data_IF_524169581938
#
_entry.id   IF_524169581938
#
_cell.length_a   1.000
_cell.length_b   1.000
_cell.length_c   1.000
_cell.angle_alpha   90.00
_cell.angle_beta   90.00
_cell.angle_gamma   90.00
#
_symmetry.space_group_name_H-M   'P 1'
#
loop_
_entity.id
_entity.type
_entity.pdbx_description
1 polymer ?
#
# COMPACT_ATOMS: atom_id res chain seq x y z
N UNK A 1 -4.14 4.28 8.70
CA UNK A 1 -4.10 3.20 9.47
C UNK A 1 -2.52 3.08 9.92
N UNK A 2 -2.49 2.44 10.67
CA UNK A 2 -1.20 1.59 10.60
C UNK A 2 -1.21 0.11 10.95
N UNK A 3 -0.38 -0.95 10.82
CA UNK A 3 -0.79 -2.56 10.86
C UNK A 3 1.08 -2.29 11.47
N UNK A 4 1.20 -3.46 12.91
CA UNK A 4 2.36 -3.29 13.41
C UNK A 4 2.71 -4.50 12.57
N UNK A 5 4.25 -5.09 12.94
CA UNK A 5 4.79 -6.35 12.32
C UNK A 5 3.98 -7.31 13.14
N UNK A 6 3.42 -8.71 12.19
CA UNK A 6 2.95 -9.67 12.85
C UNK A 6 1.71 -9.93 13.11
N UNK A 7 0.72 -8.22 12.73
CA UNK A 7 -0.82 -8.55 12.76
C UNK A 7 -1.44 -8.63 11.49
N UNK A 8 -2.60 -9.38 11.46
CA UNK A 8 -2.99 -9.64 10.39
C UNK A 8 -4.13 -8.59 10.34
N UNK A 9 -4.81 -7.87 8.71
CA UNK A 9 -5.96 -6.77 9.13
C UNK A 9 -6.53 -7.04 7.85
N UNK A 10 -7.79 -7.40 7.62
CA UNK A 10 -8.58 -7.74 6.93
C UNK A 10 -9.32 -6.24 6.44
N UNK A 11 -9.16 -6.67 4.97
CA UNK A 11 -10.13 -5.08 4.01
C UNK A 11 -11.45 -5.71 3.88
N UNK A 12 -12.74 -5.31 4.64
CA UNK A 12 -13.78 -5.79 3.99
C UNK A 12 -14.76 -4.67 3.62
N UNK A 13 -15.75 -4.57 2.32
CA UNK A 13 -16.33 -3.48 1.68
C UNK A 13 -16.69 -4.17 0.01
N UNK A 14 -18.34 -3.48 -0.05
CA UNK A 14 -19.10 -4.37 -1.27
C UNK A 14 -18.01 -4.23 -2.80
N UNK A 15 -18.07 -5.04 -3.62
CA UNK A 15 -17.72 -4.95 -5.11
C UNK A 15 -17.47 -3.39 -5.30
N UNK A 16 -16.30 -2.84 -6.17
CA UNK A 16 -16.32 -1.51 -6.03
C UNK A 16 -16.18 -0.64 -5.37
N UNK A 17 -15.57 -1.00 -3.87
CA UNK A 17 -15.43 -0.18 -2.68
C UNK A 17 -13.97 0.13 -2.90
N UNK A 18 -13.53 -0.04 -3.82
CA UNK A 18 -11.86 -0.16 -4.23
C UNK A 18 -11.11 -0.86 -3.02
N UNK A 19 -11.34 -1.87 -2.77
CA UNK A 19 -10.13 -2.76 -2.08
C UNK A 19 -8.75 -3.31 -2.92
N UNK A 20 -9.00 -3.45 -4.09
CA UNK A 20 -8.33 -3.63 -5.23
C UNK A 20 -7.15 -2.71 -5.38
N UNK A 21 -8.07 -1.47 -5.81
CA UNK A 21 -7.08 -0.54 -6.00
C UNK A 21 -5.95 -0.16 -4.65
N UNK A 22 -6.91 -0.44 -3.55
CA UNK A 22 -6.25 0.17 -2.05
C UNK A 22 -4.88 -0.78 -1.95
N UNK A 23 -4.80 -2.67 -2.33
CA UNK A 23 -4.28 -3.08 -2.23
C UNK A 23 -3.23 -3.01 -3.46
N UNK A 24 -3.04 -2.49 -4.80
CA UNK A 24 -2.46 -2.25 -5.52
C UNK A 24 -1.50 -1.00 -5.44
N UNK A 25 -1.88 -0.07 -4.35
CA UNK A 25 -1.44 0.91 -4.20
C UNK A 25 -0.23 0.64 -2.93
N UNK A 26 -0.38 -0.01 -1.96
CA UNK A 26 0.27 -1.14 -1.34
C UNK A 26 1.73 -1.67 -1.97
N UNK A 27 0.86 -2.44 -2.76
CA UNK A 27 2.21 -3.18 -3.25
C UNK A 27 2.82 -1.86 -4.27
N UNK A 28 2.99 -1.04 -4.34
CA UNK A 28 3.52 0.36 -5.24
C UNK A 28 3.06 0.20 -6.78
N UNK A 29 2.28 -0.99 -6.98
CA UNK A 29 1.50 -0.89 -8.70
C UNK A 29 0.98 0.41 -8.98
N UNK A 30 0.71 1.21 -7.86
CA UNK A 30 -0.47 2.18 -8.31
C UNK A 30 0.13 3.32 -7.29
N UNK A 31 0.16 4.76 -8.10
CA UNK A 31 0.45 5.65 -6.77
C UNK A 31 -0.86 6.15 -6.43
N UNK A 32 -0.90 6.61 -5.09
CA UNK A 32 -2.24 7.52 -4.56
C UNK A 32 -2.28 8.97 -4.85
N UNK A 33 -3.26 9.19 -5.32
CA UNK A 33 -3.89 10.38 -5.90
C UNK A 33 -3.34 11.57 -4.69
N UNK A 34 -4.07 11.18 -3.71
CA UNK A 34 -3.42 11.57 -2.32
C UNK A 34 -2.92 11.36 -1.17
N UNK A 35 -2.20 12.04 -0.59
CA UNK A 35 -2.15 11.00 0.93
C UNK A 35 -0.13 10.27 0.50
N UNK A 36 -0.08 9.55 1.72
CA UNK A 36 0.90 9.00 1.31
C UNK A 36 0.82 7.21 2.14
N UNK A 37 1.62 6.59 1.38
CA UNK A 37 1.50 4.83 1.85
C UNK A 37 3.29 4.96 2.28
N UNK A 38 3.66 4.15 3.95
CA UNK A 38 5.05 4.20 4.30
C UNK A 38 4.91 2.77 4.67
N UNK A 39 6.06 2.24 4.20
CA UNK A 39 6.45 0.67 4.55
C UNK A 39 7.82 0.78 5.45
N UNK A 40 7.94 0.41 6.48
CA UNK A 40 9.25 0.16 7.58
C UNK A 40 9.94 1.88 7.28
N UNK A 41 8.73 2.70 7.42
CA UNK A 41 8.87 4.26 7.32
C UNK A 41 9.42 4.91 6.05
N UNK A 42 9.85 3.92 5.03
CA UNK A 42 10.00 4.78 3.48
C UNK A 42 8.53 5.04 2.86
N UNK A 43 8.75 6.05 2.25
CA UNK A 43 7.36 6.09 1.50
C UNK A 43 7.73 5.41 0.29
N UNK A 44 6.87 4.75 -0.31
CA UNK A 44 6.64 3.63 -1.62
C UNK A 44 6.24 4.39 -2.67
N UNK A 45 5.22 5.14 -2.30
CA UNK A 45 4.85 6.46 -3.82
C UNK A 45 6.67 6.50 -4.68
N UNK A 46 7.38 7.35 -3.62
CA UNK A 46 8.70 7.90 -4.16
C UNK A 46 9.79 6.69 -4.30
N UNK A 47 9.60 5.46 -4.43
CA UNK A 47 11.04 4.68 -4.89
C UNK A 47 10.49 4.06 -6.07
N UNK A 48 11.31 3.49 -6.98
CA UNK A 48 11.52 3.00 -8.18
C UNK A 48 11.29 1.57 -8.28
N UNK A 49 10.97 1.14 -9.04
CA UNK A 49 10.47 -0.04 -9.26
C UNK A 49 11.47 -1.05 -8.87
N UNK A 50 12.86 -0.79 -9.34
CA UNK A 50 13.78 -1.56 -8.70
C UNK A 50 14.16 -1.40 -7.19
N UNK A 51 13.82 0.07 -6.69
CA UNK A 51 13.99 0.25 -4.82
C UNK A 51 12.37 -0.83 -4.31
N UNK A 52 11.31 -1.21 -4.72
CA UNK A 52 10.26 -1.52 -4.70
C UNK A 52 10.40 -2.99 -4.57
N UNK A 53 11.24 -3.83 -5.28
CA UNK A 53 11.28 -4.90 -5.60
C UNK A 53 12.29 -5.83 -4.86
N UNK A 54 13.13 -4.79 -4.00
CA UNK A 54 14.03 -5.07 -3.00
C UNK A 54 13.42 -5.20 -1.20
N UNK A 55 12.10 -4.55 -1.68
CA UNK A 55 11.50 -5.23 -0.15
C UNK A 55 11.02 -6.40 -0.13
#
# INVERSE_FOLDING_TARGET
MQIASGEICCVLGTSGSGKSTLLNMMAGLEKPTRGSIHIRGYNIAKMSERQLARF
#
